data_IF_677517891736
#
_entry.id   IF_677517891736
#
_cell.length_a   1.000
_cell.length_b   1.000
_cell.length_c   1.000
_cell.angle_alpha   90.00
_cell.angle_beta   90.00
_cell.angle_gamma   90.00
#
_symmetry.space_group_name_H-M   'P 1'
#
loop_
_entity.id
_entity.type
_entity.pdbx_description
1 polymer ?
#
# COMPACT_ATOMS: atom_id res chain seq x y z
N UNK A 1 62.88 16.75 -0.88
CA UNK A 1 61.19 17.31 -0.55
C UNK A 1 60.34 16.28 -1.18
N UNK A 2 59.72 15.21 -0.58
CA UNK A 2 58.69 14.43 -1.68
C UNK A 2 57.66 15.08 -1.79
N UNK A 3 57.01 14.91 -2.76
CA UNK A 3 55.31 15.44 -2.82
C UNK A 3 54.65 15.21 -1.67
N UNK A 4 53.39 15.80 -1.17
CA UNK A 4 52.66 15.50 -0.29
C UNK A 4 51.59 14.41 -0.64
N UNK A 5 51.71 14.17 -2.07
CA UNK A 5 51.32 12.65 -3.16
C UNK A 5 51.99 11.51 -2.88
N UNK A 6 53.36 11.78 -2.54
CA UNK A 6 54.30 10.72 -2.06
C UNK A 6 53.92 9.64 -0.79
N UNK A 7 53.75 10.78 0.12
CA UNK A 7 53.49 11.07 1.71
C UNK A 7 52.54 10.42 1.46
N UNK A 8 51.15 10.48 1.39
CA UNK A 8 50.16 9.99 1.51
C UNK A 8 49.78 8.45 0.74
N UNK A 9 50.69 8.34 -0.39
CA UNK A 9 50.59 7.02 -1.19
C UNK A 9 51.84 5.76 0.27
N UNK A 10 52.83 6.51 0.72
CA UNK A 10 53.54 5.56 1.88
C UNK A 10 52.84 5.87 3.26
N UNK A 11 51.38 5.96 3.31
CA UNK A 11 50.84 5.75 4.73
C UNK A 11 50.08 4.51 5.02
N UNK A 12 51.56 3.61 6.04
CA UNK A 12 50.95 1.99 5.85
C UNK A 12 49.42 2.36 6.95
N UNK A 13 48.63 3.17 7.37
CA UNK A 13 47.25 3.14 7.75
C UNK A 13 46.39 3.00 6.55
N UNK A 14 46.66 3.48 5.71
CA UNK A 14 46.00 3.31 4.24
C UNK A 14 46.14 2.24 3.42
N UNK A 15 47.15 1.40 3.33
CA UNK A 15 47.46 0.03 2.75
C UNK A 15 46.51 -0.90 3.65
N UNK A 16 46.30 -1.01 4.62
CA UNK A 16 45.83 -1.45 5.68
C UNK A 16 44.02 -1.61 5.20
N UNK A 17 43.57 -0.72 4.62
CA UNK A 17 42.33 -0.11 4.38
C UNK A 17 41.47 -1.07 2.57
N UNK A 18 42.95 -0.82 2.06
CA UNK A 18 42.97 -1.55 0.94
C UNK A 18 43.68 -3.30 0.63
N UNK A 19 43.02 -3.84 1.66
CA UNK A 19 43.31 -4.89 1.53
C UNK A 19 41.99 -5.64 0.93
N UNK A 20 42.29 -6.28 -0.39
CA UNK A 20 41.41 -6.81 -1.85
C UNK A 20 40.26 -7.93 -0.94
N UNK A 21 41.30 -8.96 -0.23
CA UNK A 21 40.41 -9.99 0.30
C UNK A 21 39.89 -9.74 1.67
N UNK A 22 39.94 -8.30 2.40
CA UNK A 22 39.00 -7.65 3.07
C UNK A 22 37.91 -7.02 3.11
N UNK A 23 37.86 -6.54 1.99
CA UNK A 23 36.74 -5.52 0.79
C UNK A 23 35.70 -6.00 0.19
N UNK A 24 36.19 -7.29 -0.71
CA UNK A 24 34.87 -7.89 -0.78
C UNK A 24 33.72 -8.45 -0.70
N UNK A 25 34.17 -9.04 0.71
CA UNK A 25 32.95 -9.55 1.60
C UNK A 25 32.14 -8.76 1.93
N UNK A 26 32.39 -7.68 2.45
CA UNK A 26 31.83 -6.54 3.23
C UNK A 26 31.44 -5.87 2.33
N UNK A 27 31.26 -5.18 0.82
CA UNK A 27 30.97 -4.91 -0.29
C UNK A 27 30.06 -5.48 -1.11
N UNK A 28 29.83 -7.04 -0.68
CA UNK A 28 29.16 -7.85 -0.89
C UNK A 28 27.48 -8.01 -0.23
N UNK A 29 28.03 -8.05 1.22
CA UNK A 29 27.22 -7.91 1.78
C UNK A 29 26.30 -7.02 2.43
N UNK A 30 27.42 -5.56 2.02
CA UNK A 30 26.21 -4.17 1.70
C UNK A 30 25.20 -4.50 0.64
N UNK A 31 25.92 -5.12 -0.42
CA UNK A 31 25.05 -5.10 -1.98
C UNK A 31 23.83 -5.75 -1.63
N UNK A 32 23.86 -7.27 -0.55
CA UNK A 32 22.54 -8.08 -0.26
C UNK A 32 21.99 -7.40 0.63
N UNK A 33 22.12 -6.37 1.72
CA UNK A 33 21.60 -6.06 2.55
C UNK A 33 20.92 -4.33 1.32
N UNK A 34 21.35 -3.83 0.79
CA UNK A 34 20.60 -2.80 -0.46
C UNK A 34 20.10 -3.99 -0.87
N UNK A 35 19.70 -4.53 -1.30
CA UNK A 35 19.22 -5.21 -2.25
C UNK A 35 17.99 -5.37 -1.80
N UNK A 36 18.03 -6.47 -0.59
CA UNK A 36 17.17 -6.68 0.63
C UNK A 36 15.92 -5.69 0.69
N UNK A 37 16.70 -4.40 1.08
CA UNK A 37 15.61 -2.96 1.29
C UNK A 37 15.16 -2.88 0.16
N UNK A 38 15.20 -2.76 -1.17
CA UNK A 38 15.04 -2.19 -2.06
C UNK A 38 14.22 -3.16 -2.76
N UNK A 39 13.83 -4.66 -2.35
CA UNK A 39 12.69 -5.15 -2.82
C UNK A 39 11.59 -5.44 -1.67
N UNK A 40 12.20 -5.19 -0.20
CA UNK A 40 11.13 -4.74 0.71
C UNK A 40 10.20 -3.49 0.30
N UNK A 41 10.87 -2.01 -0.31
CA UNK A 41 10.21 -1.06 -0.77
C UNK A 41 9.29 -1.60 -2.15
N UNK A 42 9.89 -2.52 -2.96
CA UNK A 42 9.02 -2.95 -4.16
C UNK A 42 8.21 -3.51 -3.38
N UNK A 43 8.09 -4.19 -2.78
CA UNK A 43 7.18 -5.44 -2.15
C UNK A 43 6.07 -4.24 -1.40
N UNK A 44 6.11 -3.38 -0.51
CA UNK A 44 5.62 -2.64 -0.04
C UNK A 44 4.68 -1.47 -1.15
N UNK A 45 5.28 -1.00 -2.05
CA UNK A 45 5.01 -0.11 -3.24
C UNK A 45 3.87 -0.79 -3.87
N UNK A 46 3.98 -2.23 -4.67
CA UNK A 46 2.72 -2.97 -4.89
C UNK A 46 1.89 -3.42 -4.10
N UNK A 47 2.00 -3.36 -2.55
CA UNK A 47 0.87 -4.27 -1.88
C UNK A 47 -0.09 -3.17 -1.60
N UNK A 48 0.71 -1.50 -1.67
CA UNK A 48 -0.19 -0.50 -1.70
C UNK A 48 -1.06 -0.16 -2.78
N UNK A 49 -0.30 -0.43 -3.77
CA UNK A 49 -1.10 0.08 -4.74
C UNK A 49 -2.29 -1.24 -5.41
N UNK A 50 -2.08 -2.33 -4.99
CA UNK A 50 -3.41 -3.42 -4.70
C UNK A 50 -4.22 -3.00 -3.95
N UNK A 51 -3.38 -2.59 -2.67
CA UNK A 51 -4.87 -1.84 -1.80
C UNK A 51 -6.12 -1.00 -2.22
N UNK A 52 -5.12 0.02 -2.87
CA UNK A 52 -4.96 1.37 -3.63
C UNK A 52 -6.51 0.85 -4.45
N UNK A 53 -6.40 0.14 -4.86
CA UNK A 53 -6.90 -0.04 -6.66
C UNK A 53 -8.58 -0.98 -5.96
N UNK A 54 -8.04 -1.93 -4.95
CA UNK A 54 -9.33 -2.40 -4.00
C UNK A 54 -10.45 -1.40 -4.06
N UNK A 55 -9.90 -0.44 -2.72
CA UNK A 55 -10.16 0.61 -1.94
C UNK A 55 -11.13 1.37 -3.33
N UNK A 56 -10.65 1.70 -4.38
CA UNK A 56 -11.02 2.41 -5.13
C UNK A 56 -12.53 1.71 -6.08
N UNK A 57 -12.05 0.54 -6.50
CA UNK A 57 -13.22 -0.78 -6.84
C UNK A 57 -14.19 -0.75 -6.02
N UNK A 58 -14.22 -0.77 -4.54
CA UNK A 58 -15.29 -0.81 -3.98
C UNK A 58 -15.49 0.49 -4.17
N UNK A 59 -15.46 1.40 -4.30
CA UNK A 59 -16.18 2.90 -3.85
C UNK A 59 -17.20 2.75 -5.66
N UNK A 60 -16.43 2.20 -6.57
CA UNK A 60 -16.79 2.63 -7.68
C UNK A 60 -18.43 1.82 -7.81
N UNK A 61 -18.18 0.41 -6.99
CA UNK A 61 -19.14 -0.50 -7.06
C UNK A 61 -20.33 0.00 -6.55
N UNK A 62 -19.79 0.94 -5.20
CA UNK A 62 -21.20 1.71 -4.51
C UNK A 62 -22.11 2.21 -4.94
N UNK A 63 -21.03 3.27 -5.91
CA UNK A 63 -21.57 4.66 -6.81
C UNK A 63 -22.71 3.72 -7.73
N UNK A 64 -21.91 2.97 -8.76
CA UNK A 64 -22.88 2.13 -9.45
C UNK A 64 -24.35 2.01 -8.80
N UNK A 65 -24.18 0.99 -7.52
CA UNK A 65 -25.17 0.53 -7.21
C UNK A 65 -26.02 1.66 -6.85
N UNK A 66 -25.53 2.59 -6.09
CA UNK A 66 -26.10 3.56 -6.17
C UNK A 66 -26.91 4.56 -7.22
N UNK A 67 -26.64 4.59 -8.09
CA UNK A 67 -27.12 5.54 -9.49
C UNK A 67 -27.48 4.16 -9.99
N UNK A 68 -27.68 3.20 -10.19
CA UNK A 68 -28.88 2.17 -10.45
C UNK A 68 -30.29 1.95 -10.24
N UNK A 69 -29.85 1.93 -8.63
CA UNK A 69 -30.78 2.15 -7.44
C UNK A 69 -31.36 3.24 -7.79
N UNK A 70 -31.38 4.45 -7.86
CA UNK A 70 -31.89 5.90 -8.09
C UNK A 70 -32.29 5.97 -9.30
N UNK A 71 -31.98 5.46 -10.46
CA UNK A 71 -32.41 5.31 -11.99
C UNK A 71 -34.04 4.40 -11.89
N UNK A 72 -33.51 3.37 -11.11
CA UNK A 72 -34.67 2.03 -10.87
C UNK A 72 -35.75 2.62 -10.47
N UNK A 73 -35.52 3.07 -9.27
CA UNK A 73 -36.52 3.69 -7.98
C UNK A 73 -36.85 4.60 -8.71
N UNK A 74 -36.33 5.84 -9.73
CA UNK A 74 -37.29 6.86 -10.21
C UNK A 74 -38.29 6.49 -11.34
N UNK A 75 -37.57 5.44 -12.28
CA UNK A 75 -38.49 4.76 -13.23
C UNK A 75 -39.75 3.89 -12.65
N UNK A 76 -39.82 3.44 -11.08
CA UNK A 76 -40.90 3.20 -10.47
C UNK A 76 -41.79 3.80 -10.54
N UNK A 77 -41.38 5.15 -9.81
CA UNK A 77 -41.97 5.93 -9.15
C UNK A 77 -42.22 7.00 -10.58
N UNK A 78 -42.01 7.28 -11.80
CA UNK A 78 -42.44 7.88 -12.67
C UNK A 78 -43.72 6.55 -13.60
N UNK A 79 -43.43 5.34 -13.23
CA UNK A 79 -44.46 3.97 -13.99
C UNK A 79 -45.87 3.80 -12.46
N UNK A 80 -45.66 4.88 -11.61
CA UNK A 80 -47.01 4.75 -10.69
C UNK A 80 -48.04 5.08 -10.83
N UNK A 81 -49.09 5.00 -11.32
CA UNK A 81 -50.22 5.55 -11.66
C UNK A 81 -51.36 5.92 -10.66
N UNK A 82 -51.00 5.23 -9.56
CA UNK A 82 -51.87 5.59 -7.93
C UNK A 82 -50.94 6.20 -7.22
N UNK A 83 -51.45 7.69 -6.91
CA UNK A 83 -50.30 8.14 -5.60
C UNK A 83 -50.43 7.68 -4.25
N UNK A 84 -51.01 6.61 -4.05
CA UNK A 84 -51.14 5.76 -2.55
C UNK A 84 -50.16 5.19 -2.58
N UNK A 85 -49.56 4.61 -3.45
CA UNK A 85 -48.24 4.20 -4.22
C UNK A 85 -47.19 4.50 -3.91
N UNK A 86 -46.89 5.81 -4.35
CA UNK A 86 -45.58 6.68 -4.53
C UNK A 86 -44.64 6.49 -3.18
N UNK A 87 -45.68 6.38 -2.00
CA UNK A 87 -44.96 6.30 -0.92
C UNK A 87 -44.30 4.95 -0.51
N UNK A 88 -45.03 4.06 -0.53
CA UNK A 88 -44.46 2.74 -0.32
C UNK A 88 -43.08 1.83 -1.89
N UNK A 89 -43.62 3.00 -2.92
CA UNK A 89 -42.48 2.45 -3.93
C UNK A 89 -41.62 3.06 -3.47
N UNK A 90 -41.10 4.42 -2.98
CA UNK A 90 -40.09 5.61 -2.45
C UNK A 90 -39.07 4.17 -1.96
N UNK A 91 -40.38 4.06 -0.93
CA UNK A 91 -39.24 3.49 0.77
C UNK A 91 -38.73 1.77 0.21
N UNK A 92 -39.45 1.06 -0.35
CA UNK A 92 -38.64 -0.08 -1.19
C UNK A 92 -37.54 0.42 -2.32
N UNK A 93 -37.83 1.48 -2.81
CA UNK A 93 -36.30 1.53 -3.39
C UNK A 93 -35.10 1.92 -3.07
N UNK A 94 -35.12 2.22 -1.22
CA UNK A 94 -33.93 2.74 -0.51
C UNK A 94 -33.72 1.32 0.46
N UNK A 95 -34.36 0.67 0.07
CA UNK A 95 -34.36 -1.04 0.80
C UNK A 95 -33.05 -1.61 0.33
N UNK A 96 -32.57 -1.69 -1.43
CA UNK A 96 -31.44 -2.35 -1.63
C UNK A 96 -30.19 -1.36 -1.46
N UNK A 97 -30.46 -0.16 -1.11
CA UNK A 97 -29.04 0.34 -0.51
C UNK A 97 -28.76 -0.11 0.40
N UNK A 98 -29.27 -0.19 1.75
CA UNK A 98 -28.87 -0.74 2.74
C UNK A 98 -28.11 -1.84 3.20
N UNK A 99 -28.49 -3.14 2.03
CA UNK A 99 -27.57 -4.45 2.18
C UNK A 99 -26.26 -3.65 1.13
N UNK A 100 -26.11 -2.89 0.28
CA UNK A 100 -24.93 -2.24 -0.52
C UNK A 100 -24.21 -0.97 0.30
N UNK A 101 -24.70 -0.81 1.12
CA UNK A 101 -24.05 -0.28 2.25
C UNK A 101 -23.02 -1.11 3.34
N UNK A 102 -23.98 -1.93 3.92
CA UNK A 102 -23.42 -2.99 4.48
C UNK A 102 -22.30 -3.84 4.29
N UNK A 103 -22.51 -4.24 2.55
CA UNK A 103 -21.67 -4.77 1.97
C UNK A 103 -20.50 -4.01 1.79
N UNK A 104 -20.51 -2.90 1.51
CA UNK A 104 -19.31 -2.22 1.36
C UNK A 104 -18.70 -1.61 2.30
N UNK A 105 -19.16 -1.47 3.43
CA UNK A 105 -19.03 -1.33 5.33
C UNK A 105 -17.71 -2.89 5.05
N UNK A 106 -17.96 -3.87 5.14
CA UNK A 106 -17.74 -4.79 5.09
C UNK A 106 -16.42 -5.44 4.30
N UNK A 107 -16.68 -4.77 3.15
CA UNK A 107 -15.21 -4.38 2.31
C UNK A 107 -14.38 -3.95 2.84
N UNK A 108 -14.89 -2.78 3.22
CA UNK A 108 -13.41 -1.41 3.72
C UNK A 108 -12.98 -2.29 4.96
N UNK A 109 -13.75 -2.94 6.32
CA UNK A 109 -12.90 -3.66 7.15
C UNK A 109 -11.74 -4.57 6.30
N UNK A 110 -12.30 -5.38 5.51
CA UNK A 110 -11.32 -5.97 4.67
C UNK A 110 -10.18 -5.41 4.32
N UNK A 111 -10.27 -4.83 3.56
CA UNK A 111 -8.94 -4.23 3.18
C UNK A 111 -8.32 -3.40 4.11
N UNK A 112 -9.00 -2.76 5.03
CA UNK A 112 -8.35 -2.62 6.35
C UNK A 112 -7.30 -3.59 7.11
N UNK A 113 -8.17 -4.96 7.27
CA UNK A 113 -7.63 -5.90 7.90
C UNK A 113 -6.15 -6.49 6.75
N UNK A 114 -6.50 -6.38 5.48
CA UNK A 114 -5.66 -6.98 4.56
C UNK A 114 -4.47 -5.91 4.39
N UNK A 115 -4.31 -4.88 4.66
CA UNK A 115 -3.34 -3.81 4.70
C UNK A 115 -2.79 -3.81 6.03
N UNK A 116 -3.49 -3.88 7.62
CA UNK A 116 -2.51 -3.95 8.55
C UNK A 116 -1.69 -5.58 8.67
N UNK A 117 -1.90 -6.31 8.04
CA UNK A 117 -1.34 -7.82 7.81
C UNK A 117 -0.68 -7.83 6.77
N UNK A 118 -0.81 -7.24 5.70
CA UNK A 118 0.29 -7.08 4.49
C UNK A 118 1.04 -6.38 4.21
N UNK A 119 0.93 -4.86 4.86
CA UNK A 119 1.85 -4.02 5.28
C UNK A 119 2.17 -4.13 6.70
N UNK A 120 1.82 -4.40 8.17
CA UNK A 120 2.61 -4.77 8.92
C UNK A 120 3.27 -5.51 9.18
N UNK A 121 2.93 -6.88 8.50
CA UNK A 121 4.30 -7.85 8.35
C UNK A 121 5.54 -7.26 7.61
N UNK A 122 5.31 -6.61 6.13
CA UNK A 122 6.15 -6.30 5.62
C UNK A 122 7.07 -4.96 6.15
N UNK A 123 6.59 -4.17 7.36
CA UNK A 123 7.57 -3.42 7.89
C UNK A 123 7.93 -3.99 9.18
N UNK A 124 7.77 -5.04 9.84
CA UNK A 124 8.36 -5.96 10.90
C UNK A 124 9.30 -6.53 10.30
N UNK A 125 9.19 -6.75 9.23
CA UNK A 125 10.49 -7.20 8.11
C UNK A 125 11.73 -6.29 8.23
N UNK A 126 11.25 -4.98 8.58
CA UNK A 126 12.44 -3.67 8.44
C UNK A 126 13.58 -4.16 9.51
N UNK A 127 14.70 -4.10 9.09
CA UNK A 127 16.11 -4.37 10.11
C UNK A 127 15.93 -2.91 11.29
N UNK A 128 16.17 -3.41 11.88
CA UNK A 128 16.02 -2.32 12.99
C UNK A 128 17.15 -1.70 12.71
N UNK A 129 17.30 -0.11 12.64
CA UNK A 129 18.18 0.81 12.60
C UNK A 129 18.94 0.72 13.86
N UNK A 130 20.88 0.04 13.22
CA UNK A 130 21.38 -0.08 14.10
C UNK A 130 21.41 1.35 15.18
N UNK A 131 21.63 1.19 16.77
CA UNK A 131 21.63 2.14 17.61
C UNK A 131 22.78 2.95 16.90
N UNK A 132 23.13 4.12 16.85
CA UNK A 132 24.89 4.65 16.35
C UNK A 132 24.93 5.02 18.54
N UNK A 133 25.88 4.17 18.42
CA UNK A 133 26.19 4.56 19.52
C UNK A 133 27.17 5.63 19.50
N UNK A 134 27.36 6.69 20.52
CA UNK A 134 27.76 7.59 20.73
C UNK A 134 29.44 7.58 21.32
#
# INVERSE_FOLDING_TARGET
MLSLFEQFSANPALQGQFNPQLGAPLNAQLATQLGAQANQLATLSQRSQELLARLTDLNLQMARHFVETALDTGRQLAACTDPLQLAPTAMRGWQPLGEHVRAWQQGLMGVMAEAQTGLGHAAALAPVPAKRSA
#
